data_IF_835003740047
#
_entry.id   IF_835003740047
#
_cell.length_a   1.000
_cell.length_b   1.000
_cell.length_c   1.000
_cell.angle_alpha   90.00
_cell.angle_beta   90.00
_cell.angle_gamma   90.00
#
_symmetry.space_group_name_H-M   'P 1'
#
loop_
_entity.id
_entity.type
_entity.pdbx_description
1 polymer ?
2 water ?
#
# COMPACT_ATOMS: atom_id res chain seq x y z
N UNK A 1 11.58 -9.67 14.82
CA UNK A 1 11.70 -10.07 16.20
C UNK A 1 12.92 -9.47 16.87
N UNK A 2 13.93 -9.13 16.07
CA UNK A 2 15.15 -8.52 16.59
C UNK A 2 15.17 -7.01 16.35
N UNK A 3 14.02 -6.47 15.97
CA UNK A 3 13.91 -5.04 15.70
C UNK A 3 13.76 -4.27 17.00
N UNK A 4 14.24 -3.03 17.01
CA UNK A 4 13.99 -2.14 18.13
C UNK A 4 12.50 -1.86 18.20
N UNK A 5 11.90 -1.99 19.40
CA UNK A 5 10.47 -1.71 19.58
C UNK A 5 10.11 -0.27 19.28
N UNK A 6 9.04 -0.09 18.51
CA UNK A 6 8.46 1.23 18.27
C UNK A 6 7.94 1.79 19.59
N UNK A 7 8.35 3.01 19.93
CA UNK A 7 7.95 3.65 21.18
C UNK A 7 7.45 5.07 20.94
N UNK A 8 6.79 5.65 21.93
CA UNK A 8 6.35 7.03 21.86
C UNK A 8 7.53 7.98 21.71
N UNK A 9 8.65 7.66 22.37
CA UNK A 9 9.84 8.48 22.30
C UNK A 9 10.43 8.51 20.90
N UNK A 10 10.52 7.33 20.29
CA UNK A 10 11.03 7.23 18.92
C UNK A 10 10.13 7.99 17.96
N UNK A 11 8.82 7.90 18.18
CA UNK A 11 7.86 8.63 17.37
C UNK A 11 7.99 10.14 17.57
N UNK A 12 8.07 10.58 18.82
CA UNK A 12 8.18 11.99 19.14
C UNK A 12 9.49 12.58 18.63
N UNK A 13 10.55 11.77 18.65
CA UNK A 13 11.82 12.18 18.06
C UNK A 13 11.66 12.41 16.56
N UNK A 14 10.95 11.50 15.91
CA UNK A 14 10.67 11.62 14.48
C UNK A 14 9.84 12.89 14.20
N UNK A 15 8.90 13.20 15.10
CA UNK A 15 8.08 14.40 14.97
C UNK A 15 8.86 15.69 15.17
N UNK A 16 10.05 15.58 15.74
CA UNK A 16 10.81 16.77 16.14
C UNK A 16 11.45 17.46 14.93
N UNK A 17 10.60 17.99 14.06
CA UNK A 17 11.07 18.65 12.86
C UNK A 17 10.30 19.94 12.61
N UNK A 18 10.85 20.78 11.75
CA UNK A 18 10.18 22.00 11.34
C UNK A 18 9.63 21.83 9.91
N UNK A 19 8.35 21.52 9.80
CA UNK A 19 7.72 21.29 8.52
C UNK A 19 6.63 20.23 8.59
N UNK A 20 6.13 19.84 7.43
CA UNK A 20 5.02 18.88 7.35
C UNK A 20 5.46 17.45 7.67
N UNK A 21 4.52 16.65 8.18
CA UNK A 21 4.77 15.24 8.48
C UNK A 21 3.81 14.39 7.67
N UNK A 22 4.35 13.41 6.93
CA UNK A 22 3.56 12.53 6.09
C UNK A 22 3.61 11.12 6.66
N UNK A 23 2.42 10.57 6.91
CA UNK A 23 2.31 9.24 7.51
C UNK A 23 1.49 8.36 6.60
N UNK A 24 2.08 7.23 6.21
CA UNK A 24 1.41 6.29 5.30
C UNK A 24 1.25 4.97 6.02
N UNK A 25 -0.01 4.55 6.21
CA UNK A 25 -0.31 3.35 6.96
C UNK A 25 -0.90 2.27 6.04
N UNK A 26 -0.15 1.19 5.85
CA UNK A 26 -0.63 0.05 5.08
C UNK A 26 -1.32 -0.91 6.02
N UNK A 27 -2.64 -0.79 6.12
CA UNK A 27 -3.43 -1.55 7.07
C UNK A 27 -4.55 -2.31 6.39
N UNK A 28 -4.91 -3.45 6.97
CA UNK A 28 -6.06 -4.20 6.49
C UNK A 28 -7.32 -3.62 7.14
N UNK A 29 -8.14 -2.95 6.34
CA UNK A 29 -9.34 -2.31 6.87
C UNK A 29 -10.55 -3.19 6.56
N UNK A 30 -11.37 -3.44 7.57
CA UNK A 30 -12.54 -4.31 7.39
C UNK A 30 -13.72 -3.80 8.22
N UNK A 31 -14.91 -3.84 7.65
CA UNK A 31 -16.12 -3.47 8.38
C UNK A 31 -16.73 -4.68 9.08
N UNK A 32 -16.11 -5.84 8.91
CA UNK A 32 -16.57 -7.07 9.54
C UNK A 32 -16.58 -6.95 11.06
N UNK A 33 -17.51 -7.67 11.70
CA UNK A 33 -17.63 -7.63 13.14
C UNK A 33 -16.55 -8.45 13.82
N UNK A 47 -6.77 -13.29 10.23
CA UNK A 47 -5.89 -12.24 10.72
C UNK A 47 -6.43 -11.61 12.00
N UNK A 48 -5.55 -10.95 12.76
CA UNK A 48 -5.96 -10.30 14.00
C UNK A 48 -5.56 -8.83 13.98
N UNK A 49 -4.64 -8.45 13.10
CA UNK A 49 -4.26 -7.06 12.92
C UNK A 49 -5.10 -6.39 11.85
N UNK A 50 -6.40 -6.36 12.11
CA UNK A 50 -7.37 -5.75 11.22
C UNK A 50 -8.15 -4.72 12.03
N UNK A 51 -8.58 -3.64 11.39
CA UNK A 51 -9.37 -2.64 12.11
C UNK A 51 -10.42 -2.02 11.19
N UNK A 52 -11.49 -1.50 11.80
CA UNK A 52 -12.58 -0.86 11.07
C UNK A 52 -12.28 0.62 10.86
N UNK A 53 -12.94 1.24 9.86
CA UNK A 53 -12.71 2.66 9.56
C UNK A 53 -12.92 3.59 10.75
N UNK A 54 -14.05 3.45 11.45
CA UNK A 54 -14.35 4.32 12.57
C UNK A 54 -13.33 4.15 13.71
N UNK A 55 -12.87 2.92 13.92
CA UNK A 55 -11.87 2.64 14.92
C UNK A 55 -10.54 3.29 14.60
N UNK A 56 -10.14 3.23 13.33
CA UNK A 56 -8.92 3.85 12.85
C UNK A 56 -8.92 5.36 13.09
N UNK A 57 -10.03 6.00 12.72
CA UNK A 57 -10.16 7.45 12.86
C UNK A 57 -10.17 7.85 14.33
N UNK A 58 -10.97 7.13 15.12
CA UNK A 58 -11.06 7.38 16.55
C UNK A 58 -9.70 7.28 17.22
N UNK A 59 -9.00 6.18 16.94
CA UNK A 59 -7.72 5.92 17.58
C UNK A 59 -6.61 6.87 17.12
N UNK A 60 -6.86 7.61 16.03
CA UNK A 60 -5.91 8.60 15.54
C UNK A 60 -6.52 10.01 15.51
N UNK A 61 -7.49 10.27 16.37
CA UNK A 61 -8.22 11.54 16.31
C UNK A 61 -7.33 12.74 16.61
N UNK A 62 -6.41 12.58 17.55
CA UNK A 62 -5.48 13.66 17.89
C UNK A 62 -4.46 13.85 16.76
N UNK A 63 -3.95 12.74 16.23
CA UNK A 63 -2.95 12.79 15.18
C UNK A 63 -3.45 13.51 13.92
N UNK A 64 -4.68 13.21 13.51
CA UNK A 64 -5.20 13.77 12.27
C UNK A 64 -5.59 15.24 12.42
N UNK A 65 -5.99 15.63 13.63
CA UNK A 65 -6.45 16.99 13.86
C UNK A 65 -5.28 17.98 13.89
N UNK A 66 -4.06 17.46 13.89
CA UNK A 66 -2.87 18.31 13.79
C UNK A 66 -2.74 18.91 12.39
N UNK A 67 -2.39 20.19 12.32
CA UNK A 67 -2.42 20.93 11.06
C UNK A 67 -1.27 20.62 10.12
N UNK A 68 -0.15 20.17 10.65
CA UNK A 68 1.04 19.94 9.83
C UNK A 68 1.23 18.47 9.47
N UNK A 69 0.19 17.66 9.72
CA UNK A 69 0.32 16.23 9.57
C UNK A 69 -0.70 15.69 8.57
N UNK A 70 -0.25 14.80 7.70
CA UNK A 70 -1.11 14.20 6.68
C UNK A 70 -1.03 12.69 6.78
N UNK A 71 -2.16 12.05 7.05
CA UNK A 71 -2.22 10.61 7.21
C UNK A 71 -2.92 9.96 6.01
N UNK A 72 -2.26 8.98 5.40
CA UNK A 72 -2.81 8.25 4.26
C UNK A 72 -2.91 6.77 4.55
N UNK A 73 -4.04 6.17 4.18
CA UNK A 73 -4.21 4.72 4.21
C UNK A 73 -3.80 4.12 2.87
N UNK A 74 -2.95 3.09 2.91
CA UNK A 74 -2.59 2.34 1.72
C UNK A 74 -3.29 1.00 1.82
N UNK A 75 -4.15 0.72 0.85
CA UNK A 75 -5.06 -0.42 0.91
C UNK A 75 -5.13 -1.12 -0.44
N UNK A 76 -5.33 -2.44 -0.40
CA UNK A 76 -5.56 -3.22 -1.62
C UNK A 76 -6.96 -3.04 -2.17
N UNK A 77 -7.86 -2.47 -1.36
CA UNK A 77 -9.27 -2.41 -1.71
C UNK A 77 -9.55 -1.45 -2.86
N UNK A 78 -10.63 -1.71 -3.59
CA UNK A 78 -10.99 -0.87 -4.72
C UNK A 78 -11.61 0.43 -4.25
N UNK A 79 -11.58 1.42 -5.15
CA UNK A 79 -12.05 2.76 -4.84
C UNK A 79 -13.45 2.76 -4.23
N UNK A 80 -14.37 2.03 -4.85
CA UNK A 80 -15.76 2.06 -4.43
C UNK A 80 -15.94 1.53 -3.00
N UNK A 81 -15.18 0.51 -2.61
CA UNK A 81 -15.24 0.00 -1.23
C UNK A 81 -14.67 1.02 -0.24
N UNK A 82 -13.56 1.66 -0.60
CA UNK A 82 -12.97 2.66 0.28
C UNK A 82 -13.84 3.90 0.43
N UNK A 83 -14.49 4.31 -0.66
CA UNK A 83 -15.37 5.47 -0.60
C UNK A 83 -16.56 5.20 0.33
N UNK A 84 -17.07 3.97 0.31
CA UNK A 84 -18.12 3.60 1.24
C UNK A 84 -17.61 3.63 2.68
N UNK A 85 -16.43 3.07 2.90
CA UNK A 85 -15.85 3.00 4.24
C UNK A 85 -15.55 4.35 4.85
N UNK A 86 -15.03 5.27 4.05
CA UNK A 86 -14.47 6.50 4.62
C UNK A 86 -15.21 7.76 4.20
N UNK A 87 -16.43 7.60 3.70
CA UNK A 87 -17.24 8.74 3.24
C UNK A 87 -17.41 9.80 4.32
N UNK A 88 -17.51 9.37 5.58
CA UNK A 88 -17.71 10.28 6.69
C UNK A 88 -16.39 10.77 7.27
N UNK A 89 -15.28 10.30 6.71
CA UNK A 89 -13.97 10.62 7.27
C UNK A 89 -13.00 11.22 6.23
N UNK A 90 -13.27 12.44 5.77
CA UNK A 90 -12.41 13.04 4.76
C UNK A 90 -11.02 13.41 5.28
N UNK A 91 -10.79 13.31 6.59
CA UNK A 91 -9.47 13.65 7.16
C UNK A 91 -8.38 12.68 6.72
N UNK A 92 -8.79 11.49 6.29
CA UNK A 92 -7.85 10.43 5.94
C UNK A 92 -7.63 10.36 4.41
N UNK A 93 -6.39 10.49 3.99
CA UNK A 93 -6.08 10.30 2.59
C UNK A 93 -6.19 8.83 2.23
N UNK A 94 -6.54 8.55 0.98
CA UNK A 94 -6.74 7.17 0.55
C UNK A 94 -5.87 6.81 -0.65
N UNK A 95 -5.26 5.63 -0.58
CA UNK A 95 -4.56 5.07 -1.73
C UNK A 95 -5.17 3.69 -1.98
N UNK A 96 -5.82 3.52 -3.14
CA UNK A 96 -6.59 2.32 -3.43
C UNK A 96 -5.85 1.37 -4.37
N UNK A 97 -6.19 0.09 -4.30
CA UNK A 97 -5.58 -0.97 -5.10
C UNK A 97 -4.06 -0.85 -5.09
N UNK A 98 -3.53 -0.66 -3.89
CA UNK A 98 -2.10 -0.66 -3.62
C UNK A 98 -1.34 0.44 -4.36
N UNK A 99 -2.03 1.48 -4.79
CA UNK A 99 -1.35 2.59 -5.41
C UNK A 99 -1.90 3.04 -6.75
N UNK A 100 -2.77 2.23 -7.37
CA UNK A 100 -3.30 2.57 -8.69
C UNK A 100 -4.16 3.83 -8.68
N UNK A 101 -4.75 4.13 -7.53
CA UNK A 101 -5.63 5.29 -7.39
C UNK A 101 -5.37 6.02 -6.09
N UNK A 102 -5.40 7.35 -6.14
CA UNK A 102 -5.10 8.18 -4.98
C UNK A 102 -6.18 9.23 -4.78
N UNK A 103 -6.71 9.31 -3.56
CA UNK A 103 -7.59 10.41 -3.21
C UNK A 103 -6.91 11.25 -2.14
N UNK A 104 -6.35 12.37 -2.57
CA UNK A 104 -5.67 13.31 -1.69
C UNK A 104 -6.63 13.83 -0.63
N UNK A 105 -6.09 14.21 0.53
CA UNK A 105 -6.91 14.72 1.61
C UNK A 105 -7.71 15.94 1.15
N UNK A 106 -9.02 15.90 1.34
CA UNK A 106 -9.89 16.99 0.94
C UNK A 106 -10.41 16.91 -0.49
N UNK A 107 -9.88 15.98 -1.27
CA UNK A 107 -10.26 15.85 -2.68
C UNK A 107 -11.57 15.10 -2.86
N UNK A 108 -12.37 15.53 -3.84
CA UNK A 108 -13.63 14.85 -4.14
C UNK A 108 -13.41 13.71 -5.12
N UNK A 109 -12.33 13.78 -5.88
CA UNK A 109 -12.10 12.84 -6.96
C UNK A 109 -10.83 12.03 -6.80
N UNK A 110 -10.82 10.83 -7.37
CA UNK A 110 -9.62 10.00 -7.39
C UNK A 110 -8.71 10.40 -8.53
N UNK A 111 -7.42 10.37 -8.24
CA UNK A 111 -6.39 10.44 -9.24
C UNK A 111 -6.05 9.04 -9.73
N UNK A 112 -6.04 8.86 -11.03
CA UNK A 112 -5.67 7.55 -11.58
C UNK A 112 -4.19 7.54 -11.96
N UNK A 113 -3.39 6.93 -11.11
CA UNK A 113 -1.99 6.68 -11.43
C UNK A 113 -1.91 5.59 -12.48
N UNK A 114 -2.82 4.62 -12.38
CA UNK A 114 -3.00 3.61 -13.42
C UNK A 114 -3.41 4.31 -14.72
N UNK A 115 -2.85 3.87 -15.84
CA UNK A 115 -3.22 4.38 -17.15
C UNK A 115 -4.42 3.61 -17.67
N UNK A 116 -5.50 4.31 -18.02
CA UNK A 116 -6.73 3.63 -18.40
C UNK A 116 -6.58 2.83 -19.69
N UNK A 117 -5.75 3.33 -20.62
CA UNK A 117 -5.50 2.60 -21.86
C UNK A 117 -4.76 1.29 -21.57
N UNK A 118 -3.82 1.33 -20.64
CA UNK A 118 -3.17 0.11 -20.18
C UNK A 118 -4.18 -0.86 -19.57
N UNK A 119 -5.04 -0.34 -18.69
CA UNK A 119 -6.07 -1.15 -18.05
C UNK A 119 -7.01 -1.78 -19.08
N UNK A 120 -7.52 -0.97 -20.00
CA UNK A 120 -8.41 -1.46 -21.05
C UNK A 120 -7.76 -2.55 -21.88
N UNK A 121 -6.46 -2.44 -22.09
CA UNK A 121 -5.74 -3.39 -22.94
C UNK A 121 -5.35 -4.69 -22.25
N UNK A 122 -4.93 -4.62 -20.99
CA UNK A 122 -4.34 -5.79 -20.34
C UNK A 122 -5.25 -6.50 -19.34
N UNK A 123 -6.07 -5.74 -18.62
CA UNK A 123 -6.94 -6.35 -17.60
C UNK A 123 -7.83 -7.48 -18.16
N UNK A 124 -8.51 -7.27 -19.31
CA UNK A 124 -9.36 -8.37 -19.79
C UNK A 124 -8.58 -9.65 -20.09
N UNK A 125 -7.37 -9.51 -20.62
CA UNK A 125 -6.51 -10.65 -20.89
C UNK A 125 -6.08 -11.34 -19.60
N UNK A 126 -5.72 -10.55 -18.60
CA UNK A 126 -5.31 -11.10 -17.32
C UNK A 126 -6.46 -11.84 -16.65
N UNK A 127 -7.64 -11.23 -16.65
CA UNK A 127 -8.82 -11.84 -16.02
C UNK A 127 -9.19 -13.16 -16.69
N UNK A 128 -9.16 -13.18 -18.02
CA UNK A 128 -9.46 -14.37 -18.80
C UNK A 128 -8.48 -15.50 -18.46
N UNK A 129 -7.21 -15.15 -18.37
CA UNK A 129 -6.17 -16.12 -18.01
C UNK A 129 -6.42 -16.70 -16.62
N UNK A 130 -6.66 -15.83 -15.65
CA UNK A 130 -6.91 -16.28 -14.28
C UNK A 130 -8.17 -17.15 -14.20
N UNK A 131 -9.21 -16.76 -14.94
CA UNK A 131 -10.47 -17.51 -14.91
C UNK A 131 -10.30 -18.92 -15.46
N UNK A 132 -9.42 -19.08 -16.45
CA UNK A 132 -9.14 -20.40 -17.02
C UNK A 132 -8.40 -21.30 -16.03
N UNK A 133 -7.63 -20.70 -15.13
CA UNK A 133 -6.97 -21.45 -14.07
C UNK A 133 -7.99 -21.90 -13.04
N UNK A 134 -8.95 -21.02 -12.75
CA UNK A 134 -10.01 -21.32 -11.79
C UNK A 134 -10.77 -22.57 -12.21
N UNK A 135 -11.08 -22.66 -13.50
CA UNK A 135 -11.82 -23.79 -14.04
C UNK A 135 -11.12 -25.12 -13.77
N UNK A 136 -9.79 -25.12 -13.87
CA UNK A 136 -9.01 -26.35 -13.74
C UNK A 136 -8.61 -26.64 -12.29
N UNK A 137 -8.98 -25.73 -11.38
CA UNK A 137 -8.66 -25.90 -9.96
C UNK A 137 -9.88 -25.61 -9.09
N UNK A 138 -10.75 -26.62 -8.90
CA UNK A 138 -11.98 -26.44 -8.13
C UNK A 138 -11.74 -25.93 -6.72
N UNK A 139 -12.57 -24.99 -6.28
CA UNK A 139 -12.40 -24.37 -4.98
C UNK A 139 -11.71 -23.03 -5.07
N UNK A 140 -11.00 -22.79 -6.17
CA UNK A 140 -10.31 -21.52 -6.35
C UNK A 140 -11.27 -20.51 -6.97
N UNK A 141 -10.92 -19.23 -6.89
CA UNK A 141 -11.74 -18.20 -7.52
C UNK A 141 -10.93 -16.97 -7.90
N UNK A 142 -11.53 -16.18 -8.78
CA UNK A 142 -10.89 -14.98 -9.32
C UNK A 142 -11.55 -13.72 -8.78
N UNK A 143 -10.73 -12.80 -8.28
CA UNK A 143 -11.21 -11.49 -7.86
C UNK A 143 -10.63 -10.45 -8.82
N UNK A 144 -11.50 -9.81 -9.59
CA UNK A 144 -11.06 -8.78 -10.52
C UNK A 144 -11.48 -7.40 -10.03
N UNK A 145 -10.50 -6.56 -9.70
CA UNK A 145 -10.79 -5.17 -9.35
C UNK A 145 -10.58 -4.32 -10.61
N UNK A 146 -10.33 -3.03 -10.46
CA UNK A 146 -10.23 -2.17 -11.64
C UNK A 146 -8.83 -2.19 -12.26
N UNK A 147 -7.81 -2.43 -11.44
CA UNK A 147 -6.42 -2.39 -11.91
C UNK A 147 -5.56 -3.49 -11.29
N UNK A 148 -6.21 -4.42 -10.61
CA UNK A 148 -5.51 -5.56 -10.04
C UNK A 148 -6.37 -6.80 -10.19
N UNK A 149 -5.73 -7.96 -10.24
CA UNK A 149 -6.44 -9.23 -10.30
C UNK A 149 -5.83 -10.15 -9.25
N UNK A 150 -6.68 -10.83 -8.50
CA UNK A 150 -6.19 -11.75 -7.48
C UNK A 150 -6.78 -13.15 -7.68
N UNK A 151 -5.89 -14.13 -7.74
CA UNK A 151 -6.26 -15.53 -7.92
C UNK A 151 -6.20 -16.21 -6.55
N UNK A 152 -7.36 -16.51 -5.99
CA UNK A 152 -7.45 -17.10 -4.65
C UNK A 152 -7.49 -18.62 -4.70
N UNK A 153 -6.64 -19.27 -3.90
CA UNK A 153 -6.65 -20.73 -3.80
C UNK A 153 -7.98 -21.21 -3.23
N UNK A 154 -8.54 -20.45 -2.30
CA UNK A 154 -9.80 -20.80 -1.68
C UNK A 154 -9.75 -22.20 -1.09
N UNK A 155 -10.76 -22.99 -1.39
CA UNK A 155 -10.89 -24.32 -0.81
C UNK A 155 -9.91 -25.33 -1.43
N UNK A 156 -9.36 -25.01 -2.60
CA UNK A 156 -8.41 -25.90 -3.25
C UNK A 156 -7.18 -26.10 -2.38
N UNK A 157 -6.90 -25.12 -1.53
CA UNK A 157 -5.73 -25.13 -0.66
C UNK A 157 -5.85 -26.20 0.42
N UNK A 158 -7.08 -26.44 0.87
CA UNK A 158 -7.32 -27.46 1.90
C UNK A 158 -7.54 -28.83 1.25
N UNK A 159 -8.18 -28.83 0.08
CA UNK A 159 -8.42 -30.07 -0.65
C UNK A 159 -7.12 -30.75 -1.08
N UNK A 160 -6.12 -29.95 -1.45
CA UNK A 160 -4.79 -30.44 -1.76
C UNK A 160 -3.83 -29.26 -1.84
N UNK A 161 -3.13 -28.98 -0.74
CA UNK A 161 -2.26 -27.83 -0.66
C UNK A 161 -1.15 -27.86 -1.72
N UNK A 162 -0.65 -29.07 -1.99
CA UNK A 162 0.43 -29.25 -2.95
C UNK A 162 -0.03 -28.91 -4.37
N UNK A 163 -1.18 -29.42 -4.76
CA UNK A 163 -1.74 -29.13 -6.07
C UNK A 163 -2.04 -27.65 -6.22
N UNK A 164 -2.57 -27.06 -5.15
CA UNK A 164 -2.90 -25.64 -5.14
C UNK A 164 -1.66 -24.78 -5.35
N UNK A 165 -0.65 -24.99 -4.52
CA UNK A 165 0.62 -24.25 -4.63
C UNK A 165 1.26 -24.45 -6.00
N UNK A 166 1.19 -25.67 -6.51
CA UNK A 166 1.73 -25.99 -7.81
C UNK A 166 1.03 -25.17 -8.90
N UNK A 167 -0.30 -25.14 -8.83
CA UNK A 167 -1.10 -24.41 -9.81
C UNK A 167 -0.84 -22.90 -9.72
N UNK A 168 -0.71 -22.38 -8.51
CA UNK A 168 -0.44 -20.95 -8.32
C UNK A 168 0.95 -20.59 -8.84
N UNK A 169 1.94 -21.45 -8.57
CA UNK A 169 3.29 -21.21 -9.05
C UNK A 169 3.35 -21.27 -10.57
N UNK A 170 2.58 -22.18 -11.14
CA UNK A 170 2.48 -22.33 -12.59
C UNK A 170 1.88 -21.06 -13.20
N UNK A 171 0.86 -20.54 -12.54
CA UNK A 171 0.14 -19.34 -12.97
C UNK A 171 1.02 -18.11 -12.91
N UNK A 172 1.83 -18.01 -11.85
CA UNK A 172 2.80 -16.93 -11.73
C UNK A 172 3.78 -16.92 -12.91
N UNK A 173 4.29 -18.09 -13.29
CA UNK A 173 5.21 -18.20 -14.42
C UNK A 173 4.53 -17.80 -15.72
N UNK A 174 3.30 -18.29 -15.91
CA UNK A 174 2.49 -18.00 -17.09
C UNK A 174 2.27 -16.50 -17.25
N UNK A 175 1.74 -15.85 -16.21
CA UNK A 175 1.50 -14.42 -16.24
C UNK A 175 2.78 -13.60 -16.41
N UNK A 176 3.84 -13.97 -15.70
CA UNK A 176 5.07 -13.20 -15.80
C UNK A 176 5.70 -13.32 -17.18
N UNK A 177 5.66 -14.52 -17.75
CA UNK A 177 6.21 -14.71 -19.09
C UNK A 177 5.53 -13.79 -20.09
N UNK A 178 4.21 -13.72 -20.02
CA UNK A 178 3.43 -12.99 -21.00
C UNK A 178 3.30 -11.49 -20.75
N UNK A 179 3.37 -11.05 -19.49
CA UNK A 179 3.09 -9.64 -19.20
C UNK A 179 4.23 -8.84 -18.58
N UNK A 180 5.34 -9.51 -18.25
CA UNK A 180 6.48 -8.80 -17.66
C UNK A 180 6.93 -7.60 -18.50
N UNK A 181 6.91 -7.74 -19.83
CA UNK A 181 7.37 -6.65 -20.71
C UNK A 181 6.46 -5.42 -20.59
N UNK A 182 5.24 -5.61 -20.10
CA UNK A 182 4.31 -4.50 -19.89
C UNK A 182 4.48 -3.84 -18.52
N UNK A 183 5.47 -4.29 -17.75
CA UNK A 183 5.66 -3.78 -16.41
C UNK A 183 4.61 -4.32 -15.45
N UNK A 184 4.17 -5.56 -15.70
CA UNK A 184 3.17 -6.21 -14.88
C UNK A 184 3.72 -7.55 -14.37
N UNK A 185 3.51 -7.85 -13.09
CA UNK A 185 3.98 -9.10 -12.53
C UNK A 185 2.95 -9.76 -11.63
N UNK A 186 3.02 -11.09 -11.53
CA UNK A 186 2.24 -11.85 -10.57
C UNK A 186 3.14 -12.23 -9.39
N UNK A 187 2.59 -12.19 -8.18
CA UNK A 187 3.36 -12.54 -6.99
C UNK A 187 2.51 -13.43 -6.08
N UNK A 188 3.16 -14.34 -5.37
CA UNK A 188 2.46 -15.17 -4.40
C UNK A 188 2.40 -14.44 -3.06
N UNK A 189 1.20 -14.17 -2.60
CA UNK A 189 0.99 -13.51 -1.32
C UNK A 189 0.01 -14.34 -0.50
N UNK A 190 0.51 -14.94 0.57
CA UNK A 190 -0.26 -15.86 1.38
C UNK A 190 -0.71 -17.05 0.55
N UNK A 191 -2.03 -17.19 0.37
CA UNK A 191 -2.58 -18.27 -0.42
C UNK A 191 -3.27 -17.72 -1.65
N UNK A 192 -2.64 -16.74 -2.29
CA UNK A 192 -3.20 -16.14 -3.49
C UNK A 192 -2.11 -15.60 -4.40
N UNK A 193 -2.45 -15.43 -5.66
CA UNK A 193 -1.59 -14.77 -6.62
C UNK A 193 -2.15 -13.38 -6.90
N UNK A 194 -1.36 -12.33 -6.67
CA UNK A 194 -1.82 -10.99 -7.01
C UNK A 194 -1.07 -10.47 -8.25
N UNK A 195 -1.83 -9.94 -9.19
CA UNK A 195 -1.29 -9.37 -10.41
C UNK A 195 -1.39 -7.85 -10.34
N UNK A 196 -0.25 -7.16 -10.42
CA UNK A 196 -0.28 -5.69 -10.37
C UNK A 196 0.85 -5.06 -11.18
N UNK A 197 0.68 -3.76 -11.43
CA UNK A 197 1.70 -2.95 -12.06
C UNK A 197 2.95 -2.85 -11.19
N UNK A 198 4.11 -3.00 -11.81
CA UNK A 198 5.38 -2.92 -11.09
C UNK A 198 5.55 -1.62 -10.31
N UNK A 199 5.96 -1.76 -9.04
CA UNK A 199 6.26 -0.64 -8.16
C UNK A 199 5.13 0.40 -8.06
N UNK A 200 3.89 -0.02 -8.22
CA UNK A 200 2.80 0.95 -8.22
C UNK A 200 2.63 1.57 -6.82
N UNK A 201 2.91 0.82 -5.75
CA UNK A 201 2.81 1.38 -4.40
C UNK A 201 3.90 2.42 -4.18
N UNK A 202 5.08 2.17 -4.72
CA UNK A 202 6.18 3.13 -4.62
C UNK A 202 5.83 4.41 -5.36
N UNK A 203 5.26 4.27 -6.55
CA UNK A 203 4.89 5.43 -7.35
C UNK A 203 3.79 6.25 -6.67
N UNK A 204 2.86 5.58 -5.99
CA UNK A 204 1.81 6.29 -5.28
C UNK A 204 2.36 7.04 -4.08
N UNK A 205 3.27 6.41 -3.35
CA UNK A 205 3.88 7.07 -2.21
C UNK A 205 4.65 8.31 -2.69
N UNK A 206 5.39 8.15 -3.78
CA UNK A 206 6.13 9.27 -4.35
C UNK A 206 5.19 10.40 -4.78
N UNK A 207 4.05 10.04 -5.35
CA UNK A 207 3.06 11.03 -5.77
C UNK A 207 2.48 11.80 -4.59
N UNK A 208 2.05 11.07 -3.57
CA UNK A 208 1.50 11.71 -2.37
C UNK A 208 2.55 12.60 -1.71
N UNK A 209 3.76 12.07 -1.57
CA UNK A 209 4.86 12.85 -1.00
C UNK A 209 5.11 14.13 -1.82
N UNK A 210 5.15 14.01 -3.14
CA UNK A 210 5.36 15.17 -4.01
C UNK A 210 4.28 16.23 -3.83
N UNK A 211 3.02 15.81 -3.71
CA UNK A 211 1.93 16.74 -3.57
C UNK A 211 2.08 17.59 -2.32
N UNK A 212 2.39 16.96 -1.20
CA UNK A 212 2.51 17.69 0.04
C UNK A 212 3.89 18.37 0.17
N UNK A 213 4.90 17.78 -0.47
CA UNK A 213 6.26 18.33 -0.38
C UNK A 213 6.45 19.56 -1.25
N UNK A 214 5.79 19.58 -2.41
CA UNK A 214 5.97 20.66 -3.37
C UNK A 214 4.71 21.49 -3.54
N UNK A 215 3.73 21.23 -2.70
CA UNK A 215 2.43 21.90 -2.75
C UNK A 215 1.77 21.87 -4.14
N UNK A 216 1.64 20.67 -4.69
CA UNK A 216 0.97 20.51 -5.98
C UNK A 216 -0.54 20.41 -5.83
N UNK A 217 -1.29 21.09 -6.69
CA UNK A 217 -2.73 20.86 -6.73
C UNK A 217 -3.03 19.71 -7.68
N UNK A 218 -4.24 19.19 -7.56
CA UNK A 218 -4.66 17.99 -8.26
C UNK A 218 -4.58 18.14 -9.78
N UNK A 219 -5.00 19.30 -10.27
CA UNK A 219 -5.01 19.54 -11.70
C UNK A 219 -3.61 19.41 -12.29
N UNK A 220 -2.61 19.90 -11.56
CA UNK A 220 -1.23 19.78 -12.01
C UNK A 220 -0.82 18.32 -12.07
N UNK A 221 -1.12 17.58 -11.02
CA UNK A 221 -0.78 16.16 -10.94
C UNK A 221 -1.44 15.37 -12.08
N UNK A 222 -2.73 15.60 -12.30
CA UNK A 222 -3.45 14.90 -13.36
C UNK A 222 -2.86 15.24 -14.72
N UNK A 223 -2.63 16.53 -14.96
CA UNK A 223 -2.03 16.99 -16.23
C UNK A 223 -0.65 16.39 -16.45
N UNK A 224 0.11 16.25 -15.38
CA UNK A 224 1.48 15.73 -15.49
C UNK A 224 1.62 14.30 -14.98
N UNK A 225 0.57 13.50 -15.13
CA UNK A 225 0.57 12.18 -14.50
C UNK A 225 1.65 11.27 -15.09
N UNK A 226 2.03 11.49 -16.35
CA UNK A 226 3.09 10.71 -16.97
C UNK A 226 4.39 10.74 -16.16
N UNK A 227 4.70 11.91 -15.59
CA UNK A 227 5.88 12.05 -14.76
C UNK A 227 5.80 11.17 -13.50
N UNK A 228 4.61 11.02 -12.93
CA UNK A 228 4.46 10.20 -11.74
C UNK A 228 4.38 8.70 -12.08
N UNK A 229 4.19 8.40 -13.35
CA UNK A 229 4.16 7.02 -13.84
C UNK A 229 5.53 6.53 -14.28
N UNK A 230 6.49 7.44 -14.39
CA UNK A 230 7.84 7.10 -14.83
C UNK A 230 8.51 6.19 -13.80
N UNK A 231 9.57 5.46 -14.20
CA UNK A 231 10.22 4.55 -13.24
C UNK A 231 10.79 5.27 -12.02
N UNK A 232 10.82 4.57 -10.89
CA UNK A 232 11.29 5.13 -9.63
C UNK A 232 12.73 5.61 -9.68
N UNK A 233 13.48 5.15 -10.70
CA UNK A 233 14.88 5.51 -10.86
C UNK A 233 15.08 7.01 -11.07
N UNK A 234 14.22 7.62 -11.87
CA UNK A 234 14.31 9.04 -12.19
C UNK A 234 13.64 9.91 -11.13
N UNK A 235 14.45 10.52 -10.27
CA UNK A 235 13.91 11.33 -9.18
C UNK A 235 14.75 12.55 -8.83
N UNK A 236 14.31 13.71 -9.30
CA UNK A 236 14.85 14.99 -8.85
C UNK A 236 13.70 15.83 -8.29
N UNK A 237 13.69 16.05 -6.97
CA UNK A 237 12.60 16.77 -6.31
C UNK A 237 12.78 18.29 -6.36
N UNK A 238 11.67 19.02 -6.40
CA UNK A 238 11.70 20.48 -6.48
C UNK A 238 12.40 21.09 -5.27
N UNK A 239 12.70 22.39 -5.35
CA UNK A 239 13.44 23.09 -4.31
C UNK A 239 12.79 22.99 -2.93
N UNK A 240 11.52 22.62 -2.94
CA UNK A 240 10.73 22.55 -1.72
C UNK A 240 11.09 21.36 -0.84
N UNK A 241 11.13 21.63 0.45
CA UNK A 241 11.24 20.61 1.47
C UNK A 241 10.13 20.85 2.47
N UNK A 242 8.91 21.04 1.96
CA UNK A 242 7.76 21.30 2.82
C UNK A 242 7.51 20.14 3.77
N UNK A 243 7.81 18.92 3.32
CA UNK A 243 7.70 17.75 4.17
C UNK A 243 9.06 17.44 4.79
N UNK A 244 9.11 17.46 6.13
CA UNK A 244 10.36 17.26 6.85
C UNK A 244 10.44 15.90 7.54
N UNK A 245 9.34 15.14 7.49
CA UNK A 245 9.30 13.81 8.10
C UNK A 245 8.33 12.91 7.37
N UNK A 246 8.77 11.68 7.07
CA UNK A 246 7.92 10.67 6.43
C UNK A 246 7.95 9.37 7.23
N UNK A 247 6.79 8.77 7.43
CA UNK A 247 6.70 7.51 8.14
C UNK A 247 5.87 6.52 7.35
N UNK A 248 6.31 5.27 7.28
CA UNK A 248 5.52 4.21 6.67
C UNK A 248 5.39 3.06 7.64
N UNK A 249 4.16 2.57 7.80
CA UNK A 249 3.93 1.38 8.63
C UNK A 249 3.23 0.32 7.79
N UNK A 250 3.65 -0.93 7.97
CA UNK A 250 3.03 -2.01 7.22
C UNK A 250 3.13 -3.33 7.93
N UNK A 251 3.14 -4.40 7.13
CA UNK A 251 3.35 -5.74 7.65
C UNK A 251 4.60 -6.34 7.05
N UNK A 252 4.65 -7.65 7.01
CA UNK A 252 5.81 -8.35 6.48
C UNK A 252 5.46 -9.07 5.20
N UNK A 253 5.29 -8.29 4.14
CA UNK A 253 5.07 -8.85 2.81
C UNK A 253 6.15 -8.29 1.89
N UNK A 254 6.29 -8.88 0.71
CA UNK A 254 7.28 -8.41 -0.27
C UNK A 254 7.02 -6.98 -0.68
N UNK A 255 5.74 -6.63 -0.76
CA UNK A 255 5.35 -5.28 -1.16
C UNK A 255 5.65 -4.29 -0.05
N UNK A 256 5.38 -4.67 1.20
CA UNK A 256 5.78 -3.84 2.33
C UNK A 256 7.28 -3.60 2.30
N UNK A 257 8.04 -4.63 1.98
CA UNK A 257 9.49 -4.55 2.00
C UNK A 257 10.01 -3.53 1.01
N UNK A 258 9.41 -3.50 -0.18
CA UNK A 258 9.77 -2.52 -1.19
C UNK A 258 9.48 -1.11 -0.68
N UNK A 259 8.35 -0.96 0.01
CA UNK A 259 8.00 0.33 0.59
C UNK A 259 8.94 0.74 1.72
N UNK A 260 9.33 -0.21 2.57
CA UNK A 260 10.27 0.10 3.66
C UNK A 260 11.59 0.60 3.07
N UNK A 261 12.12 -0.14 2.12
CA UNK A 261 13.38 0.23 1.49
C UNK A 261 13.30 1.60 0.84
N UNK A 262 12.18 1.90 0.19
CA UNK A 262 12.00 3.20 -0.45
C UNK A 262 11.94 4.34 0.57
N UNK A 263 11.11 4.17 1.61
CA UNK A 263 10.99 5.21 2.62
C UNK A 263 12.31 5.39 3.38
N UNK A 264 13.02 4.28 3.63
CA UNK A 264 14.34 4.35 4.26
C UNK A 264 15.31 5.18 3.42
N UNK A 265 15.24 5.01 2.11
CA UNK A 265 16.13 5.70 1.19
C UNK A 265 15.82 7.19 1.09
N UNK A 266 14.63 7.59 1.51
CA UNK A 266 14.23 9.00 1.44
C UNK A 266 14.98 9.88 2.44
N UNK A 267 15.73 9.26 3.34
CA UNK A 267 16.43 10.00 4.38
C UNK A 267 17.43 10.98 3.76
N UNK A 268 17.84 10.75 2.52
CA UNK A 268 18.74 11.67 1.83
C UNK A 268 18.01 12.92 1.33
N UNK A 269 16.69 12.81 1.15
CA UNK A 269 15.90 13.87 0.54
C UNK A 269 14.96 14.59 1.50
N UNK A 270 14.51 13.87 2.54
CA UNK A 270 13.44 14.38 3.38
C UNK A 270 13.93 14.89 4.73
N UNK A 271 14.72 14.08 5.43
CA UNK A 271 15.24 14.51 6.71
C UNK A 271 15.04 13.48 7.82
N UNK A 272 13.81 13.41 8.33
CA UNK A 272 13.41 12.34 9.23
C UNK A 272 12.58 11.31 8.48
N UNK A 273 12.98 10.04 8.59
CA UNK A 273 12.20 8.94 8.03
C UNK A 273 12.09 7.86 9.08
N UNK A 274 11.00 7.09 9.05
CA UNK A 274 10.82 6.01 10.00
C UNK A 274 9.99 4.93 9.34
N UNK A 275 10.45 3.69 9.45
CA UNK A 275 9.69 2.56 8.98
C UNK A 275 9.41 1.63 10.16
N UNK A 276 8.19 1.14 10.26
CA UNK A 276 7.81 0.25 11.35
C UNK A 276 6.89 -0.85 10.82
N UNK A 277 7.14 -2.08 11.26
CA UNK A 277 6.31 -3.19 10.82
C UNK A 277 5.55 -3.80 11.98
N UNK A 278 4.35 -4.28 11.68
CA UNK A 278 3.59 -5.11 12.60
C UNK A 278 4.24 -6.49 12.68
N UNK A 279 4.49 -6.96 13.90
CA UNK A 279 5.08 -8.27 14.09
C UNK A 279 4.21 -9.11 15.01
N UNK A 280 4.40 -10.42 14.99
CA UNK A 280 3.55 -11.31 15.78
C UNK A 280 4.28 -12.55 16.25
N UNK A 281 3.55 -13.42 16.92
CA UNK A 281 4.00 -14.77 17.21
C UNK A 281 3.21 -15.74 16.32
N UNK A 282 3.88 -16.30 15.31
CA UNK A 282 5.30 -16.04 15.10
C UNK A 282 5.67 -15.78 13.65
N UNK A 283 6.02 -14.52 13.36
CA UNK A 283 6.74 -14.17 12.14
C UNK A 283 8.02 -13.46 12.55
N UNK A 284 8.50 -13.80 13.75
CA UNK A 284 9.67 -13.16 14.35
C UNK A 284 10.96 -13.45 13.59
N UNK A 285 11.01 -14.58 12.89
CA UNK A 285 12.23 -14.94 12.17
C UNK A 285 12.25 -14.40 10.73
N UNK A 286 11.13 -13.85 10.28
CA UNK A 286 11.09 -13.26 8.94
C UNK A 286 11.96 -12.02 8.85
N UNK A 287 12.74 -11.92 7.78
CA UNK A 287 13.63 -10.78 7.58
C UNK A 287 12.87 -9.55 7.08
N UNK A 288 13.31 -8.37 7.53
CA UNK A 288 12.67 -7.13 7.11
C UNK A 288 13.64 -5.95 7.08
N UNK A 289 13.30 -4.95 6.28
CA UNK A 289 14.08 -3.72 6.20
C UNK A 289 13.49 -2.63 7.09
N UNK A 290 12.33 -2.91 7.69
CA UNK A 290 11.74 -1.98 8.64
C UNK A 290 12.68 -1.78 9.82
N UNK A 291 12.81 -0.55 10.30
CA UNK A 291 13.68 -0.27 11.44
C UNK A 291 13.04 -0.73 12.76
N UNK A 292 11.74 -0.47 12.90
CA UNK A 292 11.03 -0.73 14.15
C UNK A 292 9.96 -1.80 14.00
N UNK A 293 9.57 -2.40 15.12
CA UNK A 293 8.46 -3.35 15.13
C UNK A 293 7.43 -3.06 16.21
N UNK A 294 6.15 -3.32 15.91
CA UNK A 294 5.07 -3.27 16.89
C UNK A 294 4.30 -4.58 16.87
N UNK A 295 3.79 -5.00 18.02
CA UNK A 295 3.17 -6.32 18.10
C UNK A 295 1.65 -6.29 17.90
N UNK A 296 1.06 -5.10 17.81
CA UNK A 296 -0.36 -4.99 17.56
C UNK A 296 -0.76 -3.66 16.94
N UNK A 297 -1.93 -3.64 16.31
CA UNK A 297 -2.41 -2.42 15.66
C UNK A 297 -2.83 -1.35 16.67
N UNK A 298 -3.40 -1.77 17.79
CA UNK A 298 -3.79 -0.80 18.81
C UNK A 298 -2.56 -0.10 19.38
N UNK A 299 -1.48 -0.86 19.56
CA UNK A 299 -0.25 -0.30 20.07
C UNK A 299 0.35 0.70 19.08
N UNK A 300 0.31 0.33 17.81
CA UNK A 300 0.79 1.20 16.75
C UNK A 300 0.03 2.53 16.75
N UNK A 301 -1.30 2.46 16.75
CA UNK A 301 -2.12 3.66 16.65
C UNK A 301 -2.01 4.52 17.91
N UNK A 302 -1.87 3.88 19.07
CA UNK A 302 -1.75 4.62 20.32
C UNK A 302 -0.47 5.45 20.35
N UNK A 303 0.61 4.89 19.80
CA UNK A 303 1.87 5.63 19.69
C UNK A 303 1.73 6.78 18.69
N UNK A 304 1.15 6.51 17.54
CA UNK A 304 0.98 7.55 16.52
C UNK A 304 0.04 8.67 16.96
N UNK A 305 -0.83 8.39 17.92
CA UNK A 305 -1.79 9.39 18.35
C UNK A 305 -1.29 10.15 19.58
N UNK A 306 -0.15 9.73 20.11
CA UNK A 306 0.40 10.36 21.32
C UNK A 306 0.95 11.75 21.01
#
# INVERSE_FOLDING_TARGET
GNLVPFTKNAFKDWCSVNGKRLIILALEISSAVSNSRGNSAGSTSGKVNVIDPSGLVRLLSDLVESQDTFVYLLSYLQRSDLDIMFKRYPQIGLIAENGNFVKLIGAKNWISLADKDELNSWMPEIVKLVESKVERLPGSFCEALDATVRFHAGKSFSEDRERSLDTMGETIQHINTLFEHNGVHATLVRNSVIVQKDQISLKAIRLVLSCHNSNLDQKYVVTHINEFQQPMKDDIPSNDHEVAAVLYSGGLTSIDEANYEYVNSLKKDIGNTLTVTLISSSNEETKTAATYGVRGINELLCILNS
#
